data_IF_653435032650
#
_entry.id   IF_653435032650
#
_cell.length_a   1.000
_cell.length_b   1.000
_cell.length_c   1.000
_cell.angle_alpha   90.00
_cell.angle_beta   90.00
_cell.angle_gamma   90.00
#
_symmetry.space_group_name_H-M   'P 1'
#
loop_
_entity.id
_entity.type
_entity.pdbx_description
1 polymer ?
#
# COMPACT_ATOMS: atom_id res chain seq x y z
N UNK A 1 19.57 40.85 18.80
CA UNK A 1 18.69 39.92 18.81
C UNK A 1 17.45 39.16 17.88
N UNK A 2 16.77 40.40 17.38
CA UNK A 2 15.77 40.70 16.64
C UNK A 2 16.18 39.74 14.98
N UNK A 3 17.40 39.77 14.48
CA UNK A 3 18.46 39.24 13.28
C UNK A 3 17.94 37.86 13.29
N UNK A 4 18.52 37.43 14.70
CA UNK A 4 18.61 35.69 14.74
C UNK A 4 17.07 35.71 14.60
N UNK A 5 16.42 35.81 15.01
CA UNK A 5 14.93 35.59 14.83
C UNK A 5 14.48 35.37 13.58
N UNK A 6 14.62 36.58 12.74
CA UNK A 6 14.03 36.18 11.14
C UNK A 6 14.64 35.39 10.67
N UNK A 7 16.19 34.96 10.93
CA UNK A 7 17.21 33.79 10.29
C UNK A 7 16.34 32.24 10.41
N UNK A 8 16.32 32.66 11.78
CA UNK A 8 15.85 30.97 11.79
C UNK A 8 14.12 31.08 11.41
N UNK A 9 13.27 31.87 11.39
CA UNK A 9 11.93 31.56 10.67
C UNK A 9 11.99 31.94 9.41
N UNK A 10 13.16 31.75 8.44
CA UNK A 10 12.97 31.94 7.22
C UNK A 10 13.59 30.35 6.69
N UNK A 11 14.56 29.64 7.73
CA UNK A 11 15.62 28.47 7.94
C UNK A 11 14.42 27.19 8.20
N UNK A 12 13.15 27.67 9.08
CA UNK A 12 12.11 26.77 9.16
C UNK A 12 11.10 26.72 8.34
N UNK A 13 10.67 28.17 7.25
CA UNK A 13 9.89 28.13 6.13
C UNK A 13 10.50 27.60 5.34
N UNK A 14 11.75 27.36 4.97
CA UNK A 14 12.53 26.82 3.75
C UNK A 14 12.15 24.92 4.29
N UNK A 15 12.69 24.42 4.97
CA UNK A 15 12.58 23.08 5.61
C UNK A 15 10.86 22.85 5.46
N UNK A 16 10.26 23.95 5.44
CA UNK A 16 8.30 23.30 5.59
C UNK A 16 8.11 23.22 3.93
N UNK A 17 9.23 24.08 3.30
CA UNK A 17 8.37 24.19 1.87
C UNK A 17 9.39 23.05 1.30
N UNK A 18 10.59 22.90 1.03
CA UNK A 18 11.61 22.18 0.65
C UNK A 18 11.60 20.47 1.59
N UNK A 19 11.04 20.83 2.63
CA UNK A 19 11.30 19.10 3.86
C UNK A 19 10.54 17.98 2.88
N UNK A 20 10.53 17.53 1.63
CA UNK A 20 10.13 16.38 1.02
C UNK A 20 8.45 15.87 1.19
N UNK A 21 7.64 15.93 0.14
CA UNK A 21 6.66 15.37 0.20
C UNK A 21 7.31 13.70 -0.24
N UNK A 22 7.52 13.28 0.92
CA UNK A 22 7.84 11.85 0.51
C UNK A 22 6.90 10.73 -0.45
N UNK A 23 6.81 11.15 -1.65
CA UNK A 23 5.95 10.30 -2.77
C UNK A 23 6.01 8.42 -1.79
N UNK A 24 4.96 8.46 -1.31
CA UNK A 24 4.36 7.47 -1.15
C UNK A 24 4.62 6.60 -1.98
N UNK A 25 5.10 5.14 -2.73
CA UNK A 25 5.40 4.69 -3.82
C UNK A 25 3.45 3.30 -3.10
N UNK A 26 2.85 3.96 -4.27
CA UNK A 26 1.70 2.68 -4.48
C UNK A 26 2.07 1.20 -4.02
N UNK A 27 1.81 0.82 -3.33
CA UNK A 27 2.18 -0.39 -3.27
C UNK A 27 0.72 -1.62 -3.40
N UNK A 28 1.61 -2.30 -4.52
CA UNK A 28 0.26 -3.33 -5.45
C UNK A 28 0.68 -4.74 -4.18
N UNK A 29 -0.59 -5.26 -4.27
CA UNK A 29 -0.33 -6.66 -3.47
C UNK A 29 -1.17 -7.88 -4.53
N UNK A 30 -0.05 -8.69 -4.85
CA UNK A 30 -0.95 -10.05 -5.68
C UNK A 30 -1.03 -11.10 -4.50
N UNK A 31 -2.42 -11.80 -4.54
CA UNK A 31 -2.56 -12.81 -3.81
C UNK A 31 -3.44 -13.69 -4.55
N UNK A 32 -2.53 -15.08 -5.13
CA UNK A 32 -2.68 -16.33 -5.36
C UNK A 32 -3.90 -17.19 -4.46
N UNK A 33 -4.56 -17.49 -5.17
CA UNK A 33 -5.63 -18.28 -4.12
C UNK A 33 -6.04 -19.65 -4.74
N UNK A 34 -6.09 -21.28 -4.45
CA UNK A 34 -6.42 -21.93 -4.98
C UNK A 34 -8.22 -22.12 -5.35
N UNK A 35 -8.59 -21.40 -4.98
CA UNK A 35 -10.03 -21.58 -5.30
C UNK A 35 -10.71 -19.91 -4.36
N UNK A 36 -11.43 -19.24 -4.84
CA UNK A 36 -12.25 -18.57 -3.88
C UNK A 36 -13.43 -18.59 -3.85
N UNK A 37 -14.06 -19.95 -4.39
CA UNK A 37 -15.14 -21.09 -3.69
C UNK A 37 -15.39 -21.75 -2.31
N UNK A 38 -14.08 -21.63 -2.12
CA UNK A 38 -13.86 -21.78 -0.09
C UNK A 38 -14.05 -21.00 0.74
N UNK A 39 -15.15 -20.83 0.94
CA UNK A 39 -15.44 -19.54 2.31
C UNK A 39 -14.18 -19.24 2.74
N UNK A 40 -13.63 -20.28 3.34
CA UNK A 40 -12.06 -19.57 3.99
C UNK A 40 -11.27 -18.55 3.08
N UNK A 41 -10.99 -18.89 1.95
CA UNK A 41 -10.27 -18.20 0.64
C UNK A 41 -10.72 -16.63 0.87
N UNK A 42 -12.57 -16.48 0.18
CA UNK A 42 -12.89 -14.78 0.32
C UNK A 42 -12.74 -14.96 1.50
N UNK A 43 -13.35 -15.12 2.79
CA UNK A 43 -12.49 -14.10 4.13
C UNK A 43 -11.39 -13.84 3.75
N UNK A 44 -10.32 -14.26 3.62
CA UNK A 44 -9.03 -14.16 3.89
C UNK A 44 -8.77 -12.93 2.78
N UNK A 45 -9.04 -13.04 1.76
CA UNK A 45 -9.29 -11.86 0.26
C UNK A 45 -9.82 -10.44 0.82
N UNK A 46 -11.33 -10.53 1.86
CA UNK A 46 -11.85 -9.82 2.43
C UNK A 46 -10.87 -8.68 3.77
N UNK A 47 -10.24 -9.72 4.44
CA UNK A 47 -9.61 -9.57 5.13
C UNK A 47 -8.33 -8.56 4.68
N UNK A 48 -7.64 -9.03 3.50
CA UNK A 48 -6.14 -8.33 3.36
C UNK A 48 -6.97 -7.20 2.58
N UNK A 49 -7.51 -7.08 1.88
CA UNK A 49 -8.03 -6.20 1.21
C UNK A 49 -8.62 -4.88 2.40
N UNK A 50 -9.49 -5.14 3.41
CA UNK A 50 -10.04 -4.19 4.32
C UNK A 50 -8.14 -3.82 5.10
N UNK A 51 -7.44 -4.81 5.87
CA UNK A 51 -6.49 -4.45 6.07
C UNK A 51 -5.40 -2.96 4.93
N UNK A 52 -5.44 -3.30 4.00
CA UNK A 52 -4.40 -2.93 2.88
C UNK A 52 -5.27 -1.53 3.09
N UNK A 53 -6.64 -1.28 2.90
CA UNK A 53 -7.62 -0.13 3.13
C UNK A 53 -7.34 0.63 3.89
N UNK A 54 -7.11 0.06 5.09
CA UNK A 54 -6.55 0.97 6.18
C UNK A 54 -4.53 1.34 6.35
N UNK A 55 -4.24 0.49 5.73
CA UNK A 55 -2.71 1.42 5.54
C UNK A 55 -2.48 2.40 4.19
N UNK A 56 -3.19 2.56 3.82
CA UNK A 56 -3.15 3.60 3.02
C UNK A 56 -3.71 3.35 1.43
N UNK A 57 -2.78 4.08 0.28
CA UNK A 57 -2.78 3.64 -1.17
C UNK A 57 -2.26 1.93 -1.24
N UNK A 58 -2.70 1.39 -1.16
CA UNK A 58 -2.55 -0.20 -1.36
C UNK A 58 -3.32 -0.78 -1.86
N UNK A 59 -3.48 -1.21 -3.67
CA UNK A 59 -4.01 -1.69 -4.41
C UNK A 59 -3.98 -3.34 -4.31
N UNK A 60 -4.71 -4.15 -3.61
CA UNK A 60 -4.57 -5.25 -3.94
C UNK A 60 -5.50 -6.85 -5.01
N UNK A 61 -4.73 -7.31 -5.71
CA UNK A 61 -5.10 -8.03 -6.82
C UNK A 61 -5.37 -9.09 -6.25
N UNK A 62 -6.51 -9.88 -6.31
CA UNK A 62 -6.87 -11.45 -6.28
C UNK A 62 -6.82 -11.91 -7.64
N UNK A 63 -6.40 -13.40 -7.45
CA UNK A 63 -6.08 -14.31 -8.76
C UNK A 63 -5.84 -15.94 -8.11
N UNK A 64 -7.48 -16.22 -8.91
CA UNK A 64 -7.58 -17.52 -8.41
C UNK A 64 -7.76 -18.62 -9.39
N UNK A 65 -7.19 -19.46 -9.32
CA UNK A 65 -6.70 -20.78 -9.96
C UNK A 65 -7.78 -21.82 -10.07
N UNK A 66 -8.79 -21.78 -9.34
CA UNK A 66 -9.97 -22.66 -10.04
C UNK A 66 -9.60 -24.20 -9.62
N UNK A 67 -8.67 -23.98 -8.11
CA UNK A 67 -8.59 -25.39 -7.96
C UNK A 67 -7.23 -26.45 -8.92
N UNK A 68 -6.94 -25.65 -9.76
CA UNK A 68 -5.98 -25.94 -11.16
C UNK A 68 -4.41 -25.81 -10.64
N UNK A 69 -3.91 -26.63 -10.42
CA UNK A 69 -2.48 -26.16 -9.97
C UNK A 69 -1.40 -25.48 -11.02
N UNK A 70 -1.61 -25.98 -12.23
CA UNK A 70 -1.19 -25.75 -13.29
C UNK A 70 -1.23 -24.11 -13.50
N UNK A 71 -3.02 -23.67 -13.11
CA UNK A 71 -3.13 -22.63 -13.28
C UNK A 71 -2.03 -21.86 -12.66
N UNK A 72 -2.31 -22.22 -11.15
CA UNK A 72 -1.71 -21.47 -9.99
C UNK A 72 -0.27 -21.18 -10.14
N UNK A 73 0.21 -21.84 -10.97
CA UNK A 73 1.93 -21.53 -11.00
C UNK A 73 2.30 -20.98 -12.02
N UNK A 74 1.26 -20.77 -13.09
CA UNK A 74 0.91 -19.68 -14.24
C UNK A 74 0.53 -18.63 -13.87
N UNK A 75 0.11 -18.05 -12.79
CA UNK A 75 -0.35 -16.90 -12.13
C UNK A 75 0.59 -16.07 -11.69
N UNK A 76 1.29 -17.11 -11.06
CA UNK A 76 2.43 -15.98 -10.02
C UNK A 76 3.97 -15.88 -11.06
#
# INVERSE_FOLDING_TARGET
>A
MKWVTKIMIITVAIVVLFGGVAIAQKLTIGLSFPSLSFAWFAFLEDAVKHKAQQLGDSEVISLEAQNEVSKQISII
#
